data_IF_004164043882
#
_entry.id   IF_004164043882
#
_cell.length_a   1.000
_cell.length_b   1.000
_cell.length_c   1.000
_cell.angle_alpha   90.00
_cell.angle_beta   90.00
_cell.angle_gamma   90.00
#
_symmetry.space_group_name_H-M   'P 1'
#
loop_
_entity.id
_entity.type
_entity.pdbx_description
1 polymer ?
#
# COMPACT_ATOMS: atom_id res chain seq x y z
N UNK A 1 41.50 -35.72 30.19
CA UNK A 1 40.42 -36.40 30.49
C UNK A 1 39.79 -34.27 30.52
N UNK A 2 39.11 -34.01 29.97
CA UNK A 2 38.15 -32.58 30.59
C UNK A 2 38.11 -31.54 28.98
N UNK A 3 37.15 -32.37 27.98
CA UNK A 3 36.11 -31.55 27.86
C UNK A 3 35.90 -30.92 26.76
N UNK A 4 35.28 -31.68 25.47
CA UNK A 4 34.83 -30.50 23.89
C UNK A 4 33.55 -29.50 24.29
N UNK A 5 33.58 -28.09 24.79
CA UNK A 5 32.49 -27.59 25.02
C UNK A 5 31.37 -28.01 23.69
N UNK A 6 30.60 -28.68 23.74
CA UNK A 6 29.90 -28.43 22.47
C UNK A 6 29.05 -27.01 22.33
N UNK A 7 29.35 -26.36 21.24
CA UNK A 7 28.21 -25.01 20.83
C UNK A 7 26.99 -25.65 20.73
N UNK A 8 25.54 -25.34 21.55
CA UNK A 8 24.83 -25.24 21.25
C UNK A 8 24.15 -24.63 20.08
N UNK A 9 23.59 -25.48 18.71
CA UNK A 9 23.48 -25.78 17.66
C UNK A 9 21.70 -25.21 18.07
N UNK A 10 21.62 -23.77 18.71
CA UNK A 10 19.75 -23.49 18.66
C UNK A 10 18.85 -23.69 17.51
N UNK A 11 18.40 -24.70 17.12
CA UNK A 11 17.64 -25.18 16.68
C UNK A 11 16.29 -24.02 16.35
N UNK A 12 15.81 -23.12 15.44
CA UNK A 12 14.98 -23.06 15.18
C UNK A 12 13.72 -23.88 15.46
N UNK A 13 12.96 -23.01 16.62
CA UNK A 13 11.45 -23.88 16.87
C UNK A 13 10.51 -23.29 15.74
N UNK A 14 9.96 -23.65 15.28
CA UNK A 14 8.39 -23.43 14.31
C UNK A 14 7.88 -22.05 14.93
N UNK A 15 7.86 -21.79 16.29
CA UNK A 15 7.10 -21.15 17.02
C UNK A 15 8.33 -20.04 17.59
N UNK A 16 9.29 -19.56 16.79
CA UNK A 16 9.85 -18.46 17.43
C UNK A 16 9.44 -17.02 18.09
N UNK A 17 9.64 -16.63 18.70
CA UNK A 17 8.86 -15.15 19.10
C UNK A 17 8.61 -14.16 17.49
N UNK A 18 10.09 -14.05 17.01
CA UNK A 18 10.01 -12.97 15.71
C UNK A 18 9.09 -13.65 14.72
N UNK A 19 8.66 -15.12 14.96
CA UNK A 19 8.00 -15.42 13.55
C UNK A 19 6.33 -14.81 14.01
N UNK A 20 5.83 -15.30 15.28
CA UNK A 20 5.20 -15.17 15.61
C UNK A 20 4.21 -13.47 15.22
N UNK A 21 5.53 -12.87 16.04
CA UNK A 21 5.21 -11.07 15.66
C UNK A 21 4.84 -11.00 14.27
N UNK A 22 5.77 -11.66 13.65
CA UNK A 22 5.70 -11.20 11.92
C UNK A 22 4.58 -11.90 11.24
N UNK A 23 3.77 -12.87 11.59
CA UNK A 23 2.78 -13.14 11.38
C UNK A 23 1.23 -12.74 11.97
N UNK A 24 1.32 -11.93 13.31
CA UNK A 24 0.55 -10.96 13.64
C UNK A 24 0.32 -9.78 13.05
N UNK A 25 1.24 -9.47 12.74
CA UNK A 25 1.89 -7.67 11.83
C UNK A 25 1.41 -8.18 10.75
N UNK A 26 1.70 -9.16 9.96
CA UNK A 26 1.38 -9.09 8.74
C UNK A 26 -0.24 -9.90 8.22
N UNK A 27 -1.31 -10.08 9.48
CA UNK A 27 -2.65 -10.69 9.58
C UNK A 27 -3.15 -9.57 9.99
N UNK A 28 -2.62 -8.61 10.54
CA UNK A 28 -3.46 -7.28 10.52
C UNK A 28 -3.34 -6.40 9.30
N UNK A 29 -2.33 -6.55 9.16
CA UNK A 29 -2.03 -5.56 7.71
C UNK A 29 -2.75 -6.47 6.93
N UNK A 30 -2.72 -7.40 6.64
CA UNK A 30 -4.01 -7.97 5.67
C UNK A 30 -5.37 -7.36 5.71
N UNK A 31 -5.94 -7.46 7.19
CA UNK A 31 -7.27 -6.96 7.75
C UNK A 31 -7.09 -5.23 7.69
N UNK A 32 -6.84 -4.56 7.87
CA UNK A 32 -6.27 -3.38 7.71
C UNK A 32 -6.37 -2.90 5.53
N UNK A 33 -5.60 -3.76 4.97
CA UNK A 33 -5.14 -3.40 3.71
C UNK A 33 -6.93 -3.70 3.18
N UNK A 34 -7.86 -4.72 3.44
CA UNK A 34 -9.40 -5.32 3.37
C UNK A 34 -9.80 -3.97 3.39
N UNK A 35 -9.47 -2.68 4.17
CA UNK A 35 -10.47 -1.92 4.31
C UNK A 35 -10.72 -0.71 3.38
N UNK A 36 -9.58 -0.66 2.79
CA UNK A 36 -9.53 0.23 1.49
C UNK A 36 -9.75 -0.14 0.53
N UNK A 37 -10.49 -1.53 -0.06
CA UNK A 37 -11.51 -2.12 -1.15
C UNK A 37 -12.53 -1.92 -0.46
N UNK A 38 -13.00 -1.70 0.72
CA UNK A 38 -14.45 -2.06 1.42
C UNK A 38 -15.43 -0.80 0.77
N UNK A 39 -14.86 0.91 0.40
CA UNK A 39 -15.44 1.51 -0.26
C UNK A 39 -15.99 1.27 -1.84
N UNK A 40 -14.69 0.76 -2.79
CA UNK A 40 -14.70 0.43 -3.90
C UNK A 40 -15.75 -0.60 -4.32
N UNK A 41 -16.29 -1.50 -3.27
CA UNK A 41 -17.11 -2.86 -3.08
C UNK A 41 -18.53 -2.17 -3.36
N UNK A 42 -18.37 -1.48 -2.01
CA UNK A 42 -20.03 -0.96 -1.94
C UNK A 42 -20.20 0.27 -3.07
N UNK A 43 -19.13 0.54 -3.40
CA UNK A 43 -19.74 2.04 -4.63
C UNK A 43 -21.28 1.66 -5.28
N UNK A 44 -21.48 1.02 -6.06
CA UNK A 44 -22.72 1.11 -6.32
C UNK A 44 -24.32 1.69 -5.66
N UNK A 45 -23.82 0.76 -4.58
CA UNK A 45 -24.90 1.18 -3.03
C UNK A 45 -24.61 1.88 -2.29
N UNK A 46 -24.00 2.56 -2.17
CA UNK A 46 -23.35 4.54 -1.75
C UNK A 46 -24.16 5.17 -3.10
N UNK A 47 -24.01 5.10 -3.97
CA UNK A 47 -24.73 6.03 -5.23
C UNK A 47 -26.18 5.52 -5.48
N UNK A 48 -26.75 4.65 -4.40
CA UNK A 48 -27.85 3.82 -4.92
C UNK A 48 -28.88 4.76 -4.14
N UNK A 49 -28.23 4.63 -2.66
CA UNK A 49 -28.83 4.84 -1.35
C UNK A 49 -28.63 6.09 -0.93
N UNK A 50 -27.62 7.29 -1.62
CA UNK A 50 -27.19 8.41 -0.90
C UNK A 50 -27.32 9.51 -2.64
N UNK A 51 -27.44 10.84 -2.16
CA UNK A 51 -27.25 11.99 -3.17
C UNK A 51 -25.82 12.16 -3.75
N UNK A 52 -24.99 11.47 -3.27
CA UNK A 52 -23.72 11.61 -3.44
C UNK A 52 -23.19 11.37 -5.31
N UNK A 53 -22.60 12.31 -5.40
CA UNK A 53 -22.15 12.28 -7.14
C UNK A 53 -20.81 11.65 -7.30
N UNK A 54 -20.78 11.24 -8.80
CA UNK A 54 -19.36 10.63 -8.66
C UNK A 54 -17.83 11.43 -8.82
N UNK A 55 -17.84 12.63 -8.49
CA UNK A 55 -16.77 13.62 -8.19
C UNK A 55 -16.65 13.48 -6.67
N UNK A 56 -17.88 13.57 -5.70
CA UNK A 56 -17.94 13.47 -4.41
C UNK A 56 -17.19 12.12 -4.48
N UNK A 57 -17.55 10.76 -4.56
CA UNK A 57 -17.30 9.21 -4.27
C UNK A 57 -15.55 9.62 -4.63
N UNK A 58 -15.04 10.52 -5.89
CA UNK A 58 -13.49 10.60 -6.28
C UNK A 58 -12.61 11.25 -5.30
N UNK A 59 -13.56 12.28 -4.42
CA UNK A 59 -12.94 12.98 -3.51
C UNK A 59 -12.99 12.14 -1.97
N UNK A 60 -13.86 11.16 -2.05
CA UNK A 60 -13.81 10.57 -0.72
C UNK A 60 -13.04 9.18 -0.72
N UNK A 61 -12.72 8.82 -1.66
CA UNK A 61 -11.66 8.17 -2.30
C UNK A 61 -10.19 8.23 -2.06
N UNK A 62 -10.12 9.71 -2.22
CA UNK A 62 -8.88 10.28 -2.05
C UNK A 62 -8.42 10.65 -0.47
N UNK A 63 -9.74 11.32 0.16
CA UNK A 63 -9.30 11.38 1.48
C UNK A 63 -9.00 10.00 2.24
N UNK A 64 -9.09 8.59 1.91
CA UNK A 64 -8.47 7.68 2.31
C UNK A 64 -7.04 7.48 2.23
N UNK A 65 -7.09 7.66 0.78
CA UNK A 65 -5.46 7.54 0.19
C UNK A 65 -4.09 8.80 0.79
N UNK A 66 -4.94 9.98 1.42
CA UNK A 66 -4.51 11.01 1.85
C UNK A 66 -3.98 10.97 3.12
N UNK A 67 -5.13 10.09 3.99
CA UNK A 67 -4.47 9.91 5.50
C UNK A 67 -3.92 9.32 5.55
N UNK A 68 -3.62 8.11 4.47
CA UNK A 68 -2.43 6.73 4.71
C UNK A 68 -1.26 7.39 4.69
N UNK A 69 -0.89 8.32 3.64
CA UNK A 69 0.59 8.88 2.71
C UNK A 69 0.80 9.78 3.97
N UNK A 70 -0.19 10.81 4.46
CA UNK A 70 -0.13 12.15 5.49
C UNK A 70 0.76 10.99 6.51
N UNK A 71 0.44 10.20 7.09
CA UNK A 71 0.42 9.75 8.85
C UNK A 71 1.63 8.47 8.72
N UNK A 72 2.22 7.96 7.47
CA UNK A 72 3.25 7.40 7.79
C UNK A 72 4.79 8.15 8.17
N UNK A 73 4.66 9.37 7.50
CA UNK A 73 5.83 10.14 7.78
C UNK A 73 6.00 10.58 9.72
N UNK A 74 4.55 11.14 10.45
CA UNK A 74 5.04 11.37 11.79
C UNK A 74 4.99 10.10 12.66
N UNK A 75 4.13 8.93 11.95
CA UNK A 75 3.77 7.85 12.75
C UNK A 75 5.25 7.00 13.36
N UNK A 76 6.13 6.97 12.22
CA UNK A 76 7.85 6.74 12.48
C UNK A 76 8.38 7.33 13.84
N UNK A 77 8.00 8.94 13.66
CA UNK A 77 8.74 9.45 15.13
C UNK A 77 7.69 9.90 16.08
N UNK A 78 6.38 8.94 16.05
CA UNK A 78 5.89 8.77 17.08
C UNK A 78 5.78 7.64 17.61
N UNK A 79 6.61 6.62 16.96
CA UNK A 79 6.60 5.10 18.03
C UNK A 79 7.59 5.42 18.31
N UNK A 80 9.02 6.13 18.08
CA UNK A 80 10.24 6.29 18.94
C UNK A 80 10.05 6.98 20.20
N UNK A 81 8.78 7.95 20.25
CA UNK A 81 7.91 8.74 21.74
C UNK A 81 7.16 8.18 22.60
N UNK A 82 6.54 7.49 22.02
CA UNK A 82 5.26 6.49 23.19
C UNK A 82 5.36 5.42 22.76
N UNK A 83 5.82 4.54 21.63
CA UNK A 83 6.58 3.24 21.38
C UNK A 83 5.59 2.71 20.31
N UNK A 84 6.40 1.73 19.49
CA UNK A 84 6.00 1.07 18.71
C UNK A 84 4.39 0.23 18.76
N UNK A 85 4.69 -0.41 20.11
CA UNK A 85 3.40 -1.04 19.86
C UNK A 85 1.71 0.12 20.30
N UNK A 86 2.44 0.92 21.27
CA UNK A 86 1.42 2.22 21.31
C UNK A 86 0.84 2.72 19.55
N UNK A 87 1.30 2.54 18.73
CA UNK A 87 1.14 3.12 17.62
C UNK A 87 0.56 2.03 16.64
N UNK A 88 1.07 0.96 16.64
CA UNK A 88 0.33 -0.19 16.19
C UNK A 88 -1.28 -0.36 16.49
N UNK A 89 -1.47 -0.17 17.77
CA UNK A 89 -2.70 -0.32 18.45
C UNK A 89 -3.42 0.95 18.12
N UNK A 90 -2.75 1.65 18.47
CA UNK A 90 -3.58 3.16 17.89
C UNK A 90 -3.92 3.59 16.73
N UNK A 91 -3.04 2.92 15.40
CA UNK A 91 -3.26 3.23 14.53
C UNK A 91 -4.39 2.17 14.03
N UNK A 92 -4.39 1.10 14.08
CA UNK A 92 -5.44 -0.27 13.82
C UNK A 92 -6.89 0.20 14.84
N UNK A 93 -6.91 0.38 15.74
CA UNK A 93 -7.98 0.98 16.57
C UNK A 93 -8.16 2.46 15.93
N UNK A 94 -7.97 3.43 15.43
CA UNK A 94 -8.56 4.62 14.77
C UNK A 94 -9.10 3.96 13.43
N UNK A 95 -8.29 3.19 12.57
CA UNK A 95 -8.93 2.36 11.70
C UNK A 95 -10.87 2.23 11.82
N UNK A 96 -10.42 1.18 12.99
CA UNK A 96 -11.26 0.27 12.82
C UNK A 96 -12.54 1.09 13.67
N UNK A 97 -12.17 2.01 14.51
CA UNK A 97 -13.59 3.09 14.99
C UNK A 97 -13.67 4.20 13.87
N UNK A 98 -12.72 4.37 13.11
CA UNK A 98 -13.69 5.43 12.10
C UNK A 98 -14.48 4.17 10.82
N UNK A 99 -14.12 2.87 10.76
CA UNK A 99 -14.59 2.83 9.76
C UNK A 99 -16.03 2.07 10.70
N UNK A 100 -16.28 1.82 11.70
CA UNK A 100 -17.73 1.33 12.36
C UNK A 100 -18.11 2.65 12.52
N UNK A 101 -17.34 4.01 12.93
CA UNK A 101 -18.70 5.16 12.20
C UNK A 101 -19.57 5.57 10.78
N UNK A 102 -19.00 5.10 10.26
CA UNK A 102 -19.88 4.70 9.06
C UNK A 102 -21.16 4.29 8.95
N UNK A 103 -21.35 3.40 10.24
CA UNK A 103 -22.62 2.64 10.95
C UNK A 103 -24.02 3.64 10.57
N UNK A 104 -23.50 4.95 11.14
CA UNK A 104 -24.52 6.19 11.85
C UNK A 104 -23.83 7.24 11.13
N UNK A 105 -23.02 7.41 9.56
CA UNK A 105 -22.94 8.31 8.75
C UNK A 105 -24.02 8.79 8.14
N UNK A 106 -24.83 9.91 8.37
CA UNK A 106 -25.96 10.50 8.18
C UNK A 106 -25.49 12.07 6.93
N UNK A 107 -24.33 12.14 6.94
CA UNK A 107 -23.60 13.07 6.04
C UNK A 107 -22.40 13.44 5.41
N UNK A 108 -22.34 13.40 4.00
CA UNK A 108 -21.14 13.94 3.00
C UNK A 108 -19.70 14.09 4.24
N UNK A 109 -19.66 14.61 4.94
CA UNK A 109 -18.45 15.43 5.52
C UNK A 109 -18.18 14.02 6.96
N UNK A 110 -18.84 13.72 7.68
CA UNK A 110 -18.45 12.63 8.21
C UNK A 110 -18.03 11.06 7.69
N UNK A 111 -18.75 11.03 6.38
CA UNK A 111 -18.08 10.08 5.69
C UNK A 111 -16.21 10.34 5.05
N UNK A 112 -16.38 11.63 4.98
CA UNK A 112 -15.39 11.99 4.50
C UNK A 112 -14.04 11.99 5.38
N UNK A 113 -14.68 12.22 6.58
CA UNK A 113 -13.85 12.45 8.23
C UNK A 113 -13.85 10.63 8.91
N UNK A 114 -14.50 9.81 8.17
CA UNK A 114 -14.32 8.40 8.74
C UNK A 114 -13.16 7.85 7.64
N UNK A 115 -13.42 8.05 6.15
CA UNK A 115 -12.74 7.73 5.48
C UNK A 115 -10.81 8.23 5.58
N UNK A 116 -11.16 9.86 5.71
CA UNK A 116 -9.31 9.88 6.11
C UNK A 116 -8.88 9.16 7.60
N UNK A 117 -9.27 9.32 8.88
CA UNK A 117 -9.18 8.88 9.84
C UNK A 117 -8.65 7.27 9.39
N UNK A 118 -9.73 6.35 8.84
CA UNK A 118 -9.02 5.20 8.35
C UNK A 118 -8.37 4.58 7.66
N UNK A 119 -8.22 6.00 6.26
CA UNK A 119 -6.58 6.08 6.11
C UNK A 119 -4.93 6.15 6.56
N UNK A 120 -5.77 7.21 7.87
CA UNK A 120 -4.64 7.79 9.05
C UNK A 120 -3.84 6.62 9.54
N UNK A 121 -5.26 6.27 10.54
CA UNK A 121 -4.67 4.72 10.90
C UNK A 121 -3.98 3.78 10.47
N UNK A 122 -4.43 3.36 9.49
CA UNK A 122 -3.80 2.27 8.05
C UNK A 122 -2.26 2.12 7.81
N UNK A 123 -2.22 4.24 7.59
CA UNK A 123 -0.34 4.44 7.20
C UNK A 123 0.40 3.98 8.63
N UNK A 124 -0.22 4.87 9.72
CA UNK A 124 0.37 4.31 10.95
C UNK A 124 0.70 3.26 10.70
N UNK A 125 -0.12 2.31 11.02
CA UNK A 125 0.09 0.87 11.52
C UNK A 125 1.09 0.02 10.30
N UNK A 126 1.00 0.45 8.98
CA UNK A 126 1.69 0.32 7.98
C UNK A 126 3.23 0.63 7.86
N UNK A 127 3.81 1.72 8.50
CA UNK A 127 4.95 2.24 9.00
C UNK A 127 5.57 1.56 9.98
N UNK A 128 5.01 1.92 11.02
CA UNK A 128 5.65 1.31 12.25
C UNK A 128 5.63 -0.40 12.26
N UNK A 129 4.95 -1.18 11.80
CA UNK A 129 5.27 -2.41 11.48
C UNK A 129 6.13 -2.86 10.54
N UNK A 130 6.15 -2.29 9.54
CA UNK A 130 7.75 -2.53 9.20
C UNK A 130 8.82 -2.29 9.97
N UNK A 131 9.29 -1.07 10.84
CA UNK A 131 10.61 -1.03 11.57
C UNK A 131 10.13 -2.13 12.79
N UNK A 132 9.28 -2.02 13.56
CA UNK A 132 8.96 -3.54 14.33
C UNK A 132 9.19 -4.62 13.77
N UNK A 133 9.33 -5.02 12.24
CA UNK A 133 9.72 -6.32 11.69
C UNK A 133 11.88 -6.00 11.34
N UNK A 134 11.66 -4.80 11.25
CA UNK A 134 13.42 -4.40 10.65
C UNK A 134 14.30 -4.30 11.93
N UNK A 135 13.65 -4.00 13.47
CA UNK A 135 14.45 -4.27 14.50
C UNK A 135 14.75 -5.36 15.21
N UNK A 136 13.57 -6.01 15.00
CA UNK A 136 13.22 -7.24 16.14
C UNK A 136 13.80 -8.65 15.45
N UNK A 137 13.58 -8.85 14.23
CA UNK A 137 13.81 -10.28 13.25
C UNK A 137 15.80 -10.00 13.26
N UNK A 138 16.03 -11.26 13.48
CA UNK A 138 17.12 -10.93 13.15
C UNK A 138 17.71 -10.98 11.44
N UNK A 139 18.95 -10.58 11.26
CA UNK A 139 19.52 -9.87 9.55
C UNK A 139 19.07 -10.94 8.99
N UNK A 140 19.29 -12.13 9.44
CA UNK A 140 19.55 -13.29 8.30
C UNK A 140 17.52 -13.49 8.00
N UNK A 141 16.80 -13.26 8.79
CA UNK A 141 15.48 -13.77 8.63
C UNK A 141 14.62 -12.29 8.23
N UNK A 142 15.29 -11.02 8.21
CA UNK A 142 14.48 -10.19 8.07
C UNK A 142 13.50 -9.52 7.00
N UNK A 143 14.97 -9.92 5.55
CA UNK A 143 14.12 -10.05 4.04
C UNK A 143 12.94 -10.72 4.42
N UNK A 144 12.38 -12.47 4.89
CA UNK A 144 11.64 -12.95 4.63
C UNK A 144 10.53 -12.82 5.62
N UNK A 145 10.62 -12.09 6.53
CA UNK A 145 9.87 -11.40 7.22
C UNK A 145 8.95 -10.15 6.98
N UNK A 146 10.08 -9.02 6.19
CA UNK A 146 9.44 -8.09 5.46
C UNK A 146 8.99 -8.67 4.26
N UNK A 147 9.12 -9.55 3.57
CA UNK A 147 8.59 -10.41 2.30
C UNK A 147 7.25 -10.37 2.91
N UNK A 148 6.90 -11.60 3.97
CA UNK A 148 5.63 -11.71 4.57
C UNK A 148 4.47 -10.65 4.56
N UNK A 149 5.14 -9.48 5.63
CA UNK A 149 4.19 -8.41 5.44
C UNK A 149 4.13 -7.70 4.71
N UNK A 150 5.22 -7.62 3.37
CA UNK A 150 4.35 -7.11 2.35
C UNK A 150 3.40 -7.50 1.17
N UNK A 151 3.55 -9.34 1.34
CA UNK A 151 2.72 -10.29 0.60
C UNK A 151 0.84 -9.90 1.43
N UNK A 152 1.08 -9.86 2.19
CA UNK A 152 0.19 -9.59 2.99
C UNK A 152 -0.83 -8.72 2.16
N UNK A 153 -0.54 -7.46 1.73
CA UNK A 153 -1.47 -6.53 0.97
C UNK A 153 -2.01 -6.81 -0.45
N UNK A 154 -1.21 -7.14 -1.32
CA UNK A 154 -1.82 -8.31 -2.52
C UNK A 154 -2.63 -9.11 -2.16
N UNK A 155 -2.68 -9.86 -1.25
CA UNK A 155 -3.50 -11.04 -1.10
C UNK A 155 -4.81 -10.40 -0.39
N UNK A 156 -5.08 -9.58 0.34
CA UNK A 156 -5.85 -8.48 0.67
C UNK A 156 -7.04 -8.44 -0.58
N UNK A 157 -6.33 -7.75 -1.71
CA UNK A 157 -7.06 -7.91 -2.51
C UNK A 157 -7.90 -8.00 -3.72
N UNK A 158 -7.26 -9.82 -3.26
CA UNK A 158 -8.22 -10.95 -3.97
C UNK A 158 -9.04 -11.57 -3.16
N UNK A 159 -8.81 -11.54 -1.53
CA UNK A 159 -10.18 -11.87 -0.66
C UNK A 159 -10.37 -10.82 -0.32
N UNK A 160 -10.46 -9.75 -0.04
CA UNK A 160 -11.09 -8.82 0.03
C UNK A 160 -12.75 -8.13 -0.15
N UNK A 161 -12.20 -7.82 -1.69
CA UNK A 161 -13.20 -7.83 -2.06
C UNK A 161 -14.42 -8.70 -2.27
N UNK A 162 -14.61 -9.89 -2.41
CA UNK A 162 -15.01 -11.14 -1.98
C UNK A 162 -15.79 -10.99 -0.81
N UNK A 163 -14.71 -10.62 0.12
CA UNK A 163 -15.23 -10.60 1.77
C UNK A 163 -16.37 -9.79 2.08
N UNK A 164 -15.99 -8.38 1.36
CA UNK A 164 -16.70 -6.98 1.33
C UNK A 164 -18.01 -7.67 0.64
N UNK A 165 -17.77 -8.31 -0.35
CA UNK A 165 -19.19 -8.01 -1.65
C UNK A 165 -20.38 -8.76 -0.77
N UNK A 166 -19.85 -10.28 -0.10
CA UNK A 166 -20.66 -11.31 1.13
C UNK A 166 -20.94 -10.65 2.28
N UNK A 167 -20.52 -9.59 2.62
CA UNK A 167 -21.14 -8.88 3.81
C UNK A 167 -21.72 -8.20 3.18
N UNK A 168 -21.54 -7.10 2.34
CA UNK A 168 -22.86 -6.41 1.87
C UNK A 168 -24.30 -6.97 1.02
N UNK A 169 -23.50 -8.30 1.30
CA UNK A 169 -24.93 -8.95 0.33
C UNK A 169 -25.42 -9.20 1.71
N UNK A 170 -24.93 -10.03 2.97
CA UNK A 170 -25.67 -10.39 3.97
C UNK A 170 -25.71 -9.12 5.27
N UNK A 171 -25.52 -7.97 4.87
CA UNK A 171 -25.78 -6.86 5.61
C UNK A 171 -25.71 -5.37 4.79
N UNK A 172 -26.74 -4.90 5.52
CA UNK A 172 -26.59 -3.46 4.58
C UNK A 172 -25.59 -2.77 4.56
N UNK A 173 -25.41 -1.47 3.79
CA UNK A 173 -24.13 -0.46 3.35
C UNK A 173 -23.96 -0.07 4.77
N UNK A 174 -24.73 -0.17 5.77
CA UNK A 174 -24.09 0.82 6.94
C UNK A 174 -23.70 -0.05 7.87
N UNK A 175 -24.27 -1.36 8.19
CA UNK A 175 -23.64 -2.23 9.29
C UNK A 175 -22.52 -3.50 8.83
N UNK A 176 -22.31 -3.54 7.52
CA UNK A 176 -20.94 -4.17 6.55
C UNK A 176 -19.57 -3.51 7.43
N UNK A 177 -19.83 -2.16 7.30
CA UNK A 177 -18.41 -1.81 7.70
C UNK A 177 -18.48 -1.77 9.33
N UNK A 178 -19.20 -1.97 10.27
CA UNK A 178 -19.08 -1.92 11.43
C UNK A 178 -18.57 -3.38 11.85
N UNK A 179 -19.30 -4.32 10.85
CA UNK A 179 -18.38 -5.85 11.42
C UNK A 179 -17.50 -6.22 10.61
N UNK A 180 -16.93 -5.42 9.51
CA UNK A 180 -15.49 -5.49 9.42
C UNK A 180 -14.65 -4.92 10.39
N UNK A 181 -14.89 -3.40 11.00
CA UNK A 181 -14.02 -3.27 12.23
C UNK A 181 -13.74 -3.99 13.01
N UNK A 182 -14.36 -5.21 13.47
CA UNK A 182 -14.71 -5.83 14.66
C UNK A 182 -13.33 -7.04 14.34
N UNK A 183 -12.46 -7.23 13.26
CA UNK A 183 -12.10 -8.19 12.24
C UNK A 183 -10.75 -8.17 12.93
N UNK A 184 -10.02 -6.79 13.58
CA UNK A 184 -8.76 -6.90 13.55
C UNK A 184 -8.51 -7.22 15.35
N UNK A 185 -10.22 -6.66 16.18
CA UNK A 185 -10.31 -6.79 17.14
C UNK A 185 -8.97 -8.07 18.42
N UNK A 186 -9.32 -9.22 17.58
CA UNK A 186 -8.57 -10.38 18.36
C UNK A 186 -7.11 -10.46 17.75
N UNK A 187 -6.90 -9.98 16.76
CA UNK A 187 -5.09 -9.55 16.44
C UNK A 187 -4.82 -8.19 17.18
N UNK A 188 -5.28 -7.28 17.63
CA UNK A 188 -5.32 -6.15 18.75
C UNK A 188 -4.91 -6.63 20.15
N UNK A 189 -5.46 -7.65 20.41
CA UNK A 189 -6.05 -8.27 21.91
C UNK A 189 -4.73 -9.34 22.25
N UNK A 190 -4.04 -9.78 20.97
CA UNK A 190 -3.16 -10.58 20.97
C UNK A 190 -1.97 -9.74 21.11
N UNK A 191 -1.79 -8.74 20.07
CA UNK A 191 -0.67 -7.40 19.91
C UNK A 191 -0.66 -7.03 21.50
N UNK A 192 -1.88 -6.84 22.40
CA UNK A 192 -2.29 -6.18 23.64
C UNK A 192 -0.98 -6.79 24.44
N UNK A 193 -1.03 -8.14 24.42
CA UNK A 193 -1.03 -9.10 25.17
C UNK A 193 0.62 -9.94 24.96
N UNK A 194 1.47 -9.87 23.73
CA UNK A 194 2.16 -10.04 23.81
C UNK A 194 3.48 -8.71 24.18
N UNK A 195 4.33 -9.63 25.06
CA UNK A 195 5.29 -8.64 25.57
C UNK A 195 6.76 -8.46 25.14
N UNK A 196 6.72 -9.04 23.83
CA UNK A 196 8.02 -9.50 23.13
C UNK A 196 8.02 -8.30 22.32
N UNK A 197 6.88 -6.95 21.97
CA UNK A 197 7.31 -6.07 21.12
C UNK A 197 7.85 -5.23 21.98
N UNK A 198 9.26 -4.16 21.69
CA UNK A 198 9.69 -3.24 21.98
C UNK A 198 8.82 -1.99 23.16
N UNK A 199 9.24 -1.67 24.21
CA UNK A 199 8.43 -1.12 24.99
C UNK A 199 9.04 0.71 23.96
N UNK A 200 10.48 0.92 23.50
CA UNK A 200 11.05 1.28 22.47
C UNK A 200 11.84 1.40 21.90
N UNK A 201 11.60 1.40 20.65
CA UNK A 201 13.73 1.55 19.73
C UNK A 201 14.56 2.06 20.78
N UNK A 202 15.41 1.36 21.08
CA UNK A 202 16.55 1.81 21.61
C UNK A 202 17.13 3.25 20.77
N UNK A 203 16.73 4.11 21.57
CA UNK A 203 17.49 5.42 21.30
C UNK A 203 19.22 5.60 21.18
N UNK A 204 19.76 4.67 22.32
CA UNK A 204 20.99 4.68 22.62
C UNK A 204 22.13 4.50 21.32
N UNK A 205 21.23 3.89 20.04
CA UNK A 205 22.01 3.64 18.74
C UNK A 205 21.91 4.49 17.77
N UNK A 206 20.98 5.48 17.83
CA UNK A 206 20.44 6.44 16.84
C UNK A 206 20.15 7.44 16.98
N UNK A 207 21.22 8.62 16.85
CA UNK A 207 20.78 10.23 17.36
C UNK A 207 19.61 11.19 16.57
N UNK A 208 18.36 11.00 16.76
CA UNK A 208 17.15 11.52 16.19
C UNK A 208 17.30 12.93 16.33
N UNK A 209 17.16 13.10 14.40
CA UNK A 209 17.12 14.73 14.31
C UNK A 209 15.61 15.37 15.15
N UNK A 210 15.78 16.80 15.58
CA UNK A 210 14.23 17.37 15.81
C UNK A 210 13.84 17.47 14.46
N UNK A 211 13.02 17.58 14.83
CA UNK A 211 11.48 17.90 13.29
C UNK A 211 12.28 18.93 12.66
N UNK A 212 12.72 19.82 12.80
CA UNK A 212 13.85 21.01 12.20
C UNK A 212 15.07 20.39 11.55
N UNK A 213 15.49 19.52 11.58
CA UNK A 213 16.90 18.85 11.19
C UNK A 213 16.81 17.79 10.12
N UNK A 214 15.20 16.93 10.39
CA UNK A 214 14.55 16.34 9.82
C UNK A 214 14.10 16.92 8.46
N UNK A 215 13.89 17.98 8.21
CA UNK A 215 12.98 18.88 7.29
C UNK A 215 14.25 19.50 6.77
N UNK A 216 15.53 19.90 7.35
CA UNK A 216 16.60 20.63 6.28
C UNK A 216 17.15 19.60 5.70
N UNK A 217 17.52 18.13 6.21
CA UNK A 217 18.22 16.84 5.29
C UNK A 217 17.03 17.05 4.26
N UNK A 218 15.69 16.68 4.69
CA UNK A 218 14.67 15.99 3.60
C UNK A 218 14.70 17.55 2.47
N UNK A 219 14.72 18.44 2.99
CA UNK A 219 15.17 19.87 1.68
C UNK A 219 16.06 19.71 0.97
N UNK A 220 17.01 19.48 1.31
CA UNK A 220 18.25 18.85 0.47
C UNK A 220 18.06 18.06 -0.15
N UNK A 221 17.65 16.27 0.00
CA UNK A 221 17.06 15.31 -0.48
C UNK A 221 15.84 15.93 -1.61
N UNK A 222 14.75 16.41 -1.33
CA UNK A 222 13.82 17.21 -2.12
C UNK A 222 14.84 17.81 -3.70
N UNK A 223 15.79 18.65 -3.37
CA UNK A 223 17.00 19.39 -4.65
C UNK A 223 17.35 18.53 -5.50
N UNK A 224 17.61 17.32 -4.99
CA UNK A 224 18.20 16.36 -6.24
C UNK A 224 17.61 15.81 -7.25
N UNK A 225 17.91 15.71 -8.40
CA UNK A 225 17.18 15.38 -9.59
C UNK A 225 17.07 14.20 -9.35
N UNK A 226 17.48 13.14 -9.08
CA UNK A 226 17.22 11.86 -8.85
C UNK A 226 16.31 11.78 -7.64
N UNK A 227 16.23 12.42 -6.84
CA UNK A 227 14.75 12.56 -5.72
C UNK A 227 13.20 12.78 -6.47
N UNK A 228 13.40 13.95 -7.55
CA UNK A 228 12.46 14.09 -7.67
C UNK A 228 12.11 13.37 -8.98
N UNK A 229 13.01 12.61 -9.80
CA UNK A 229 12.14 11.52 -10.56
C UNK A 229 11.77 10.16 -9.77
N UNK A 230 12.33 10.20 -9.30
CA UNK A 230 11.96 9.06 -8.24
C UNK A 230 10.15 9.20 -7.30
N UNK A 231 10.06 10.41 -6.71
CA UNK A 231 8.49 11.14 -6.48
C UNK A 231 8.25 11.01 -7.78
N UNK A 232 8.07 11.09 -9.15
CA UNK A 232 7.80 11.49 -10.33
C UNK A 232 6.87 10.00 -10.32
N UNK A 233 7.76 9.11 -10.92
CA UNK A 233 7.58 7.66 -11.18
C UNK A 233 6.88 7.39 -10.05
N UNK A 234 7.14 7.11 -8.83
CA UNK A 234 6.53 6.58 -7.33
C UNK A 234 4.84 7.60 -7.73
N UNK A 235 4.62 8.82 -7.99
CA UNK A 235 2.98 9.10 -7.76
C UNK A 235 2.55 8.96 -8.97
N UNK A 236 3.56 8.24 -10.07
CA UNK A 236 2.54 7.97 -11.63
C UNK A 236 2.37 6.19 -11.61
N UNK A 237 3.05 5.46 -10.68
CA UNK A 237 2.78 4.22 -10.32
C UNK A 237 2.03 4.21 -8.84
N UNK A 238 1.83 5.20 -7.91
CA UNK A 238 0.60 5.07 -6.83
C UNK A 238 -0.95 5.46 -7.66
N UNK A 239 -1.32 6.52 -8.15
CA UNK A 239 -1.69 7.18 -8.92
C UNK A 239 -2.77 6.13 -9.70
N UNK A 240 -2.24 5.39 -10.38
CA UNK A 240 -2.22 3.85 -10.98
C UNK A 240 -2.88 3.15 -10.47
N UNK A 241 -2.41 2.40 -9.08
CA UNK A 241 -3.11 1.40 -8.51
C UNK A 241 -3.82 2.08 -8.02
N UNK A 242 -3.68 3.28 -7.44
CA UNK A 242 -5.26 3.52 -6.27
C UNK A 242 -6.05 3.88 -7.14
N UNK A 243 -6.08 4.62 -8.41
CA UNK A 243 -7.06 4.62 -9.20
C UNK A 243 -7.98 3.51 -9.59
N UNK A 244 -7.19 2.30 -10.22
CA UNK A 244 -7.41 0.89 -10.51
C UNK A 244 -8.07 0.42 -9.26
N UNK A 245 -7.73 0.55 -8.20
CA UNK A 245 -8.06 0.07 -6.38
C UNK A 245 -9.67 0.59 -6.92
N UNK A 246 -10.09 1.39 -6.98
CA UNK A 246 -10.97 2.50 -6.48
C UNK A 246 -12.28 2.21 -7.78
N UNK A 247 -12.15 1.99 -9.12
CA UNK A 247 -12.74 1.47 -10.05
C UNK A 247 -13.00 0.70 -10.73
N UNK A 248 -11.82 -0.11 -10.68
CA UNK A 248 -12.00 -1.79 -11.16
C UNK A 248 -13.18 -2.59 -11.67
N UNK A 249 -13.04 -2.82 -9.96
CA UNK A 249 -14.32 -3.56 -9.39
C UNK A 249 -16.08 -3.36 -9.94
N UNK A 250 -16.29 -2.22 -10.32
CA UNK A 250 -17.23 -1.33 -10.67
C UNK A 250 -17.42 -1.15 -12.36
N UNK A 251 -16.45 -1.09 -12.94
CA UNK A 251 -16.06 -1.05 -13.89
C UNK A 251 -16.16 -2.42 -14.68
N UNK A 252 -15.68 -3.44 -14.16
CA UNK A 252 -15.85 -5.33 -14.36
C UNK A 252 -17.68 -5.05 -14.24
N UNK A 253 -18.15 -4.94 -13.40
CA UNK A 253 -19.55 -5.09 -13.25
C UNK A 253 -20.75 -4.32 -14.22
N UNK A 254 -19.98 -3.20 -14.20
CA UNK A 254 -20.72 -2.28 -15.47
C UNK A 254 -20.95 -2.58 -16.41
N UNK A 255 -19.58 -3.26 -17.04
CA UNK A 255 -19.18 -3.37 -18.77
C UNK A 255 -19.24 -4.79 -19.04
N UNK A 256 -19.43 -5.27 -18.32
CA UNK A 256 -19.28 -6.95 -18.65
C UNK A 256 -20.56 -7.62 -17.72
N UNK A 257 -21.60 -8.46 -18.55
CA UNK A 257 -22.57 -9.00 -17.58
C UNK A 257 -22.41 -10.17 -16.35
N UNK A 258 -21.29 -9.89 -16.17
CA UNK A 258 -21.15 -10.46 -14.80
C UNK A 258 -22.02 -10.16 -13.19
N UNK A 259 -21.91 -11.00 -12.45
CA UNK A 259 -22.36 -10.97 -10.68
C UNK A 259 -21.32 -9.68 -10.30
N UNK A 260 -21.98 -8.97 -9.25
CA UNK A 260 -21.10 -8.47 -8.15
C UNK A 260 -19.70 -8.90 -8.02
N UNK A 261 -20.11 -10.30 -7.58
CA UNK A 261 -19.21 -11.41 -6.49
C UNK A 261 -18.40 -11.94 -7.84
N UNK A 262 -18.60 -12.32 -9.29
CA UNK A 262 -17.66 -12.25 -10.14
C UNK A 262 -16.59 -11.45 -10.66
N UNK A 263 -17.28 -10.04 -10.70
CA UNK A 263 -16.57 -9.02 -11.10
C UNK A 263 -15.65 -8.81 -9.86
N UNK A 264 -15.88 -8.51 -8.85
CA UNK A 264 -15.21 -8.14 -7.69
C UNK A 264 -13.91 -9.27 -7.55
N UNK A 265 -14.13 -10.50 -7.85
CA UNK A 265 -13.17 -11.66 -8.07
C UNK A 265 -12.12 -11.55 -8.97
N UNK A 266 -12.66 -10.96 -10.36
CA UNK A 266 -11.63 -10.77 -11.16
C UNK A 266 -11.08 -10.00 -10.95
N UNK A 267 -11.64 -8.38 -10.27
CA UNK A 267 -10.57 -7.67 -10.15
C UNK A 267 -9.62 -7.63 -8.63
N UNK A 268 -10.11 -8.26 -8.11
CA UNK A 268 -9.15 -9.07 -6.62
C UNK A 268 -8.07 -10.33 -7.58
N UNK A 269 -8.48 -10.77 -8.04
CA UNK A 269 -7.57 -11.83 -8.96
C UNK A 269 -6.66 -11.08 -10.18
N UNK A 270 -6.87 -10.50 -10.58
CA UNK A 270 -5.89 -9.27 -11.36
C UNK A 270 -4.54 -8.52 -10.17
N UNK A 271 -5.03 -7.39 -9.35
CA UNK A 271 -4.14 -7.61 -8.27
C UNK A 271 -3.55 -9.01 -7.54
N UNK A 272 -3.99 -9.96 -7.44
CA UNK A 272 -3.24 -10.98 -7.20
C UNK A 272 -2.47 -11.67 -7.83
N UNK A 273 -2.78 -11.73 -9.30
CA UNK A 273 -1.70 -11.76 -10.33
C UNK A 273 -0.44 -10.81 -10.31
N UNK A 274 -0.88 -9.64 -9.75
CA UNK A 274 0.03 -8.64 -9.41
C UNK A 274 1.21 -9.24 -8.65
N UNK A 275 0.83 -9.82 -7.48
CA UNK A 275 1.83 -10.83 -6.08
C UNK A 275 2.71 -11.50 -7.04
N UNK A 276 2.46 -12.00 -7.69
CA UNK A 276 3.58 -12.73 -8.64
C UNK A 276 4.64 -12.15 -9.39
N UNK A 277 4.55 -10.40 -9.75
CA UNK A 277 5.11 -9.68 -10.39
C UNK A 277 5.82 -9.06 -9.64
N UNK A 278 5.26 -9.13 -8.48
CA UNK A 278 6.25 -7.96 -7.31
C UNK A 278 7.45 -9.24 -7.17
N UNK A 279 6.96 -10.84 -6.89
CA UNK A 279 8.08 -11.77 -6.58
C UNK A 279 8.94 -12.10 -7.71
N UNK A 280 8.29 -11.92 -9.21
CA UNK A 280 9.61 -12.16 -10.41
C UNK A 280 9.99 -10.98 -10.66
N UNK A 281 10.01 -9.34 -10.23
CA UNK A 281 10.17 -7.89 -10.58
C UNK A 281 11.35 -7.91 -8.97
N UNK A 282 11.31 -8.39 -8.39
CA UNK A 282 12.42 -8.84 -7.07
C UNK A 282 13.40 -9.48 -7.71
N UNK A 283 13.28 -10.96 -7.98
CA UNK A 283 14.14 -11.80 -8.05
C UNK A 283 15.04 -11.40 -9.15
N UNK A 284 14.55 -10.60 -10.38
CA UNK A 284 14.95 -10.38 -11.89
C UNK A 284 15.56 -8.93 -11.44
N UNK A 285 15.09 -8.00 -10.69
CA UNK A 285 15.42 -6.71 -9.97
C UNK A 285 17.12 -7.14 -9.53
N UNK A 286 17.62 -8.36 -8.80
CA UNK A 286 18.82 -8.62 -8.83
C UNK A 286 19.84 -8.58 -9.61
N UNK A 287 19.21 -9.39 -10.49
CA UNK A 287 19.88 -9.45 -11.78
C UNK A 287 20.28 -8.59 -12.73
N UNK A 288 19.21 -7.80 -13.34
CA UNK A 288 19.46 -6.44 -14.03
C UNK A 288 19.41 -5.46 -13.52
N UNK A 289 19.12 -5.15 -12.22
CA UNK A 289 19.43 -3.71 -11.58
C UNK A 289 17.78 -2.92 -11.31
N UNK A 290 17.45 -2.15 -10.56
CA UNK A 290 16.01 -1.43 -10.42
C UNK A 290 15.51 -0.50 -11.81
N UNK A 291 16.52 -0.09 -12.19
CA UNK A 291 16.03 0.76 -13.26
C UNK A 291 15.29 0.35 -14.57
N UNK A 292 16.49 -1.04 -14.63
CA UNK A 292 15.30 -1.57 -16.55
C UNK A 292 14.38 -2.36 -15.95
N UNK A 293 13.90 -3.14 -14.59
CA UNK A 293 12.70 -3.48 -13.97
C UNK A 293 11.46 -2.68 -14.31
N UNK A 294 11.85 -1.13 -13.35
CA UNK A 294 11.19 0.06 -13.88
C UNK A 294 10.75 0.35 -15.47
N UNK A 295 11.61 0.11 -16.11
CA UNK A 295 11.32 0.87 -17.11
C UNK A 295 10.05 -0.42 -18.37
N UNK A 296 10.90 -1.50 -17.96
CA UNK A 296 10.19 -2.94 -18.35
C UNK A 296 8.59 -2.79 -17.81
N UNK A 297 8.27 -2.50 -16.42
CA UNK A 297 6.88 -2.65 -15.91
C UNK A 297 6.27 -1.05 -16.45
N UNK A 298 6.93 -0.24 -16.37
CA UNK A 298 5.67 1.10 -16.91
C UNK A 298 5.55 0.90 -18.57
N UNK A 299 6.41 0.29 -19.32
CA UNK A 299 6.29 -0.24 -20.41
C UNK A 299 5.20 -1.14 -20.82
N UNK A 300 5.29 -2.17 -20.32
CA UNK A 300 4.56 -3.51 -20.28
C UNK A 300 2.31 -2.66 -19.67
N UNK A 301 2.46 -1.97 -18.59
CA UNK A 301 1.66 -1.27 -17.45
C UNK A 301 1.09 -0.68 -18.74
N UNK A 302 1.60 0.79 -19.49
CA UNK A 302 0.95 1.61 -20.84
C UNK A 302 0.69 0.49 -21.74
N UNK A 303 1.80 -0.04 -22.52
CA UNK A 303 0.91 -0.92 -23.71
C UNK A 303 -0.41 -1.74 -23.07
N UNK A 304 -0.26 -2.28 -21.88
CA UNK A 304 -1.63 -3.29 -22.09
C UNK A 304 -2.73 -2.65 -21.54
N UNK A 305 -2.86 -1.08 -20.87
CA UNK A 305 -3.76 -0.23 -20.84
C UNK A 305 -4.43 0.39 -21.82
N UNK A 306 -3.79 0.39 -23.40
CA UNK A 306 -3.75 0.63 -24.65
C UNK A 306 -4.66 -0.81 -25.19
N UNK A 307 -4.20 -1.92 -25.15
CA UNK A 307 -4.75 -2.84 -25.17
C UNK A 307 -6.02 -3.00 -24.75
N UNK A 308 -6.15 -3.01 -23.59
CA UNK A 308 -7.69 -2.91 -22.89
C UNK A 308 -8.28 -2.41 -23.74
N UNK A 309 -8.38 -1.21 -23.76
CA UNK A 309 -9.48 -0.48 -24.83
C UNK A 309 -9.88 -1.24 -25.90
N UNK A 310 -9.39 -1.97 -26.75
CA UNK A 310 -9.39 -3.06 -28.04
C UNK A 310 -10.45 -4.22 -27.32
N UNK A 311 -10.58 -4.18 -26.06
CA UNK A 311 -10.93 -5.79 -25.38
C UNK A 311 -12.30 -5.66 -25.59
N UNK A 312 -13.03 -6.65 -25.90
CA UNK A 312 -14.84 -7.28 -26.09
C UNK A 312 -14.98 -8.36 -25.60
N UNK A 313 -14.37 -9.04 -25.54
CA UNK A 313 -14.94 -10.61 -24.22
C UNK A 313 -13.91 -10.37 -23.01
N UNK A 314 -14.84 -10.70 -22.16
CA UNK A 314 -14.27 -10.84 -21.04
C UNK A 314 -12.97 -12.08 -20.84
N UNK A 315 -12.75 -12.92 -21.45
CA UNK A 315 -11.41 -13.29 -21.34
C UNK A 315 -10.31 -13.39 -21.43
N UNK A 316 -10.12 -11.78 -22.87
CA UNK A 316 -9.45 -10.86 -23.36
C UNK A 316 -9.30 -10.03 -22.28
N UNK A 317 -9.88 -9.33 -21.98
CA UNK A 317 -9.74 -8.45 -20.42
C UNK A 317 -9.28 -8.85 -19.37
N UNK A 318 -9.22 -9.95 -19.18
CA UNK A 318 -8.83 -10.50 -17.95
C UNK A 318 -7.43 -11.10 -18.20
N UNK A 319 -6.91 -11.30 -19.57
CA UNK A 319 -5.80 -11.66 -20.16
C UNK A 319 -4.83 -10.45 -19.85
N UNK A 320 -5.40 -9.27 -20.49
CA UNK A 320 -4.75 -7.95 -20.43
C UNK A 320 -4.52 -7.58 -19.11
N UNK A 321 -5.37 -7.84 -18.39
CA UNK A 321 -5.66 -7.15 -17.10
C UNK A 321 -4.18 -7.70 -16.04
N UNK A 322 -4.48 -9.57 -16.02
CA UNK A 322 -2.86 -10.22 -15.67
C UNK A 322 -1.97 -9.55 -16.09
N UNK A 323 -1.54 -9.48 -17.54
CA UNK A 323 -0.02 -8.91 -18.02
C UNK A 323 -0.12 -8.07 -17.09
N UNK A 324 -0.97 -7.08 -17.36
CA UNK A 324 -0.88 -5.18 -16.95
C UNK A 324 -0.37 -5.58 -15.42
N UNK A 325 -0.89 -6.04 -14.44
CA UNK A 325 -0.91 -6.19 -13.10
C UNK A 325 0.49 -6.66 -12.36
N UNK A 326 1.11 -7.55 -13.76
CA UNK A 326 2.12 -8.14 -13.69
C UNK A 326 3.50 -7.57 -14.06
N UNK A 327 2.89 -6.11 -15.08
CA UNK A 327 3.97 -5.34 -15.10
C UNK A 327 3.91 -4.29 -13.79
N UNK A 328 2.72 -3.68 -13.96
CA UNK A 328 2.27 -2.72 -12.98
C UNK A 328 3.03 -2.97 -11.65
N UNK A 329 3.03 -4.11 -11.08
CA UNK A 329 3.02 -4.56 -9.85
C UNK A 329 4.88 -4.81 -9.56
N UNK A 330 5.48 -5.51 -10.77
CA UNK A 330 6.76 -5.63 -11.06
C UNK A 330 7.65 -4.32 -10.70
N UNK A 331 7.29 -2.91 -10.46
CA UNK A 331 7.60 -1.78 -10.02
C UNK A 331 7.96 -1.48 -8.58
N UNK A 332 6.97 -2.21 -7.83
CA UNK A 332 7.01 -1.67 -6.16
C UNK A 332 8.74 -2.33 -5.88
N UNK A 333 9.00 -3.68 -5.98
CA UNK A 333 10.31 -4.08 -5.37
C UNK A 333 11.68 -3.04 -5.79
N UNK A 334 11.57 -2.86 -6.98
CA UNK A 334 12.45 -2.06 -7.43
C UNK A 334 12.63 -0.72 -7.45
N UNK A 335 11.62 0.32 -7.24
CA UNK A 335 10.90 1.37 -6.40
C UNK A 335 11.47 1.62 -5.06
N UNK A 336 11.33 0.29 -4.00
CA UNK A 336 11.23 0.08 -2.74
C UNK A 336 13.38 0.15 -2.79
N UNK A 337 13.84 -0.45 -3.55
CA UNK A 337 15.44 -0.70 -3.96
C UNK A 337 16.03 0.74 -3.71
N UNK A 338 15.40 1.11 -4.86
CA UNK A 338 15.90 2.68 -4.55
C UNK A 338 15.56 4.17 -3.88
N UNK A 339 14.64 3.47 -3.17
CA UNK A 339 13.95 4.36 -1.89
C UNK A 339 14.82 4.41 -0.71
N UNK A 340 15.48 2.94 -0.46
CA UNK A 340 16.35 2.49 0.30
C UNK A 340 17.63 2.58 0.88
N UNK A 341 17.95 2.84 -0.90
CA UNK A 341 19.35 3.13 -1.18
C UNK A 341 19.45 4.76 -1.02
N UNK A 342 18.47 5.69 -1.15
CA UNK A 342 19.12 6.94 -1.29
C UNK A 342 18.97 7.50 -0.09
N UNK A 343 17.99 7.08 0.93
CA UNK A 343 17.24 6.91 2.54
C UNK A 343 18.66 6.91 3.25
N UNK A 344 19.66 5.33 2.83
CA UNK A 344 20.81 4.88 3.60
C UNK A 344 21.68 6.43 3.25
N UNK A 345 22.14 6.49 2.00
CA UNK A 345 22.97 7.69 1.49
C UNK A 345 22.67 9.35 2.26
N UNK A 346 21.65 9.80 2.66
CA UNK A 346 21.04 11.00 3.43
C UNK A 346 21.35 10.49 4.82
N UNK A 347 21.19 9.84 5.33
CA UNK A 347 21.65 9.48 7.07
C UNK A 347 21.51 8.15 7.33
N UNK A 348 22.59 7.16 7.39
CA UNK A 348 22.88 5.68 8.28
C UNK A 348 22.11 6.11 9.84
N UNK A 349 21.63 6.89 10.35
CA UNK A 349 20.99 7.00 11.23
C UNK A 349 19.80 7.32 11.34
N UNK A 350 19.37 7.80 10.14
CA UNK A 350 17.69 8.19 10.00
C UNK A 350 17.08 7.29 8.97
N UNK A 351 18.02 6.29 8.18
CA UNK A 351 17.59 5.86 7.24
C UNK A 351 15.33 5.44 7.20
N UNK A 352 14.78 4.57 8.01
CA UNK A 352 13.85 4.60 8.71
C UNK A 352 12.57 5.60 8.14
N UNK A 353 12.50 6.81 9.11
CA UNK A 353 12.09 8.55 8.26
C UNK A 353 12.15 8.95 7.40
N UNK A 354 13.66 8.82 6.68
CA UNK A 354 13.56 8.92 5.56
C UNK A 354 13.14 8.29 4.42
N UNK A 355 12.84 6.67 4.50
CA UNK A 355 12.12 6.14 3.46
C UNK A 355 11.08 6.37 3.84
N UNK A 356 10.19 6.66 5.25
CA UNK A 356 8.89 7.20 5.60
C UNK A 356 8.68 8.11 4.44
N UNK A 357 9.51 9.05 4.70
CA UNK A 357 9.42 10.54 4.02
C UNK A 357 9.02 10.12 2.96
N UNK A 358 9.97 9.79 1.70
CA UNK A 358 10.19 9.68 0.32
C UNK A 358 8.65 8.90 -0.37
N UNK A 359 8.32 7.78 0.61
CA UNK A 359 7.35 7.12 0.38
C UNK A 359 5.92 7.93 0.46
N UNK A 360 5.96 8.69 1.67
CA UNK A 360 4.76 9.57 1.96
C UNK A 360 4.43 10.93 0.38
N UNK A 361 6.11 10.78 0.18
CA UNK A 361 5.56 11.77 -1.35
C UNK A 361 4.75 11.36 -2.67
N UNK A 362 5.34 9.87 -2.67
CA UNK A 362 5.26 8.77 -3.73
C UNK A 362 3.38 8.74 -3.32
N UNK A 363 2.93 8.26 -2.28
CA UNK A 363 1.84 7.89 -1.82
C UNK A 363 0.90 9.20 -1.81
N UNK A 364 1.09 9.93 -1.54
CA UNK A 364 0.36 11.24 -1.01
C UNK A 364 0.16 12.24 -2.98
N UNK A 365 1.50 12.12 -3.87
CA UNK A 365 0.63 12.62 -5.64
C UNK A 365 -0.01 11.22 -5.95
N UNK A 366 0.48 9.85 -5.49
CA UNK A 366 -0.63 9.34 -5.84
C UNK A 366 -2.04 9.01 -5.84
N UNK A 367 -2.18 9.48 -4.29
CA UNK A 367 -3.67 9.69 -3.97
C UNK A 367 -4.51 10.61 -4.12
N UNK A 368 -3.86 11.99 -4.38
CA UNK A 368 -4.29 13.70 -5.18
C UNK A 368 -4.38 13.04 -6.72
N UNK A 369 -3.42 12.00 -7.56
CA UNK A 369 -3.43 11.91 -8.73
C UNK A 369 -5.03 10.55 -8.76
N UNK A 370 -4.84 10.19 -7.87
CA UNK A 370 -6.04 8.95 -7.78
C UNK A 370 -7.72 9.51 -7.92
N UNK A 371 -7.60 10.61 -7.44
CA UNK A 371 -8.90 12.05 -7.31
C UNK A 371 -8.83 12.16 -8.41
N UNK A 372 -7.87 13.06 -9.34
CA UNK A 372 -7.66 13.66 -10.24
C UNK A 372 -8.36 12.89 -11.53
N UNK A 373 -7.70 11.27 -11.54
CA UNK A 373 -7.90 10.02 -12.55
C UNK A 373 -9.82 10.00 -12.36
N UNK A 374 -10.13 9.75 -11.17
CA UNK A 374 -11.48 9.53 -10.68
C UNK A 374 -12.81 10.60 -11.55
N UNK A 375 -12.14 11.82 -11.27
CA UNK A 375 -13.12 12.80 -11.44
C UNK A 375 -12.83 13.01 -13.39
N UNK A 376 -11.81 12.47 -13.63
CA UNK A 376 -11.65 12.26 -15.22
C UNK A 376 -12.38 11.27 -15.54
N UNK A 377 -12.70 10.34 -15.47
CA UNK A 377 -14.11 8.81 -15.50
C UNK A 377 -15.27 9.94 -15.16
N UNK A 378 -15.48 10.33 -14.41
CA UNK A 378 -16.72 11.06 -13.96
C UNK A 378 -17.18 12.37 -14.52
N UNK A 379 -16.12 13.06 -15.05
CA UNK A 379 -16.63 14.14 -16.35
C UNK A 379 -16.26 13.69 -17.61
N UNK A 380 -15.28 12.74 -17.92
CA UNK A 380 -14.86 12.82 -19.32
C UNK A 380 -15.68 11.29 -19.82
N UNK A 381 -15.74 10.14 -19.09
CA UNK A 381 -15.63 9.27 -19.45
C UNK A 381 -14.92 8.24 -18.92
N UNK A 382 -14.81 7.02 -19.96
CA UNK A 382 -14.01 5.96 -19.45
C UNK A 382 -12.80 5.86 -20.32
N UNK A 383 -12.75 6.30 -21.89
CA UNK A 383 -11.71 6.71 -22.80
C UNK A 383 -10.92 7.66 -22.26
N UNK A 384 -11.49 9.19 -21.53
CA UNK A 384 -10.32 9.96 -20.74
C UNK A 384 -9.75 9.32 -20.25
N UNK A 385 -10.39 8.83 -18.74
CA UNK A 385 -10.05 8.20 -17.53
C UNK A 385 -8.84 7.26 -17.84
N UNK A 386 -9.37 5.91 -18.36
CA UNK A 386 -7.84 5.38 -19.25
C UNK A 386 -7.16 5.98 -20.07
N UNK A 387 -7.02 7.21 -20.99
CA UNK A 387 -5.92 7.53 -21.51
C UNK A 387 -5.32 8.83 -20.43
N UNK A 388 -5.85 8.81 -19.42
CA UNK A 388 -4.95 10.01 -18.49
C UNK A 388 -4.19 8.48 -18.07
N UNK A 389 -4.23 7.17 -17.19
CA UNK A 389 -3.82 6.52 -16.96
C UNK A 389 -2.80 5.96 -17.76
N UNK A 390 -2.71 6.35 -18.87
CA UNK A 390 -1.46 5.74 -20.31
C UNK A 390 -0.76 6.74 -20.19
N UNK A 391 -0.80 8.12 -19.86
CA UNK A 391 -0.42 9.17 -20.21
C UNK A 391 0.62 9.23 -18.65
N UNK A 392 0.10 9.00 -17.22
CA UNK A 392 0.68 8.93 -16.20
C UNK A 392 2.07 7.83 -16.43
N UNK A 393 1.65 6.54 -16.77
CA UNK A 393 2.43 5.78 -17.24
C UNK A 393 3.54 6.06 -17.69
N UNK A 394 3.45 6.55 -19.33
CA UNK A 394 4.72 7.17 -19.87
C UNK A 394 5.39 7.88 -19.11
N UNK A 395 4.88 9.18 -18.49
CA UNK A 395 5.48 10.03 -17.78
C UNK A 395 6.72 8.86 -16.93
N UNK A 396 5.63 7.98 -15.75
CA UNK A 396 6.49 7.63 -15.30
C UNK A 396 7.80 6.77 -15.72
N UNK A 397 7.38 6.12 -17.05
CA UNK A 397 8.66 5.25 -17.70
C UNK A 397 9.53 6.77 -18.31
N UNK A 398 9.20 7.81 -18.57
CA UNK A 398 10.31 8.55 -18.92
C UNK A 398 11.06 9.26 -17.61
N UNK A 399 10.07 9.05 -16.29
CA UNK A 399 11.01 9.44 -15.10
C UNK A 399 11.95 8.42 -15.31
N UNK A 400 11.64 7.03 -15.20
CA UNK A 400 12.48 6.09 -15.26
C UNK A 400 13.81 6.24 -15.83
N UNK A 401 13.56 6.44 -17.33
CA UNK A 401 14.26 6.17 -17.86
C UNK A 401 15.79 7.46 -18.00
N UNK A 402 14.82 9.09 -17.34
CA UNK A 402 15.76 9.59 -16.85
C UNK A 402 16.52 9.52 -15.65
N UNK A 403 15.91 8.37 -15.18
CA UNK A 403 16.70 8.00 -13.52
C UNK A 403 18.17 7.46 -14.23
N UNK A 404 17.93 6.46 -14.77
CA UNK A 404 18.57 5.59 -15.73
C UNK A 404 20.23 6.09 -16.37
N UNK A 405 19.84 7.39 -16.89
CA UNK A 405 20.71 8.62 -17.50
C UNK A 405 21.50 8.74 -16.48
N UNK A 406 21.17 9.52 -15.41
CA UNK A 406 21.28 10.44 -13.79
C UNK A 406 22.48 9.62 -12.86
N UNK A 407 21.81 8.50 -13.03
CA UNK A 407 21.97 8.00 -11.80
C UNK A 407 23.34 6.45 -12.51
N UNK A 408 23.28 6.04 -13.72
CA UNK A 408 24.31 5.26 -14.40
C UNK A 408 23.74 3.53 -13.71
N UNK A 409 24.85 3.16 -13.17
CA UNK A 409 24.21 1.49 -12.80
C UNK A 409 24.21 1.05 -11.21
N UNK A 410 23.91 2.36 -10.47
CA UNK A 410 24.05 2.70 -9.05
C UNK A 410 22.80 2.06 -8.60
N UNK A 411 21.89 1.57 -9.25
CA UNK A 411 20.42 1.06 -8.84
C UNK A 411 19.63 -0.46 -9.22
#
# INVERSE_FOLDING_TARGET
MTDASSSPTGGFSLISPPIVITALLAATWFVLSVYRVTFSVALPDVLAETSVNYTEVSVLFGALFIGYAVSQFPAGSLADRVGVRTVLIGGAGIASLALSSLAVATNYFHVFAALLLVGTGIGSFRAVSQVAISSHVPDEYEGKALGLLTAAEPFSYVVGPVTVALLLETYDLYTMPLVLALAPLPLLGILLTTRSLPARVDSDLVAIPTFRQAGTVFRDLLRRTETGLLVGFGIAFSTTTNALIAILPWYLVETTSLTLTLGTLYAGGVFGAGAVGAILGGVLRDRVGAVPILCVGFAAAASMLVVFALSSTVGQLLVVLAVFSLGLNSILPARDRIINVQARECSTTHTGAMIGALRSLCYLGGGLGAVIVGLTFAQFGLTAGFGLLVILLCAGLCCSVALWYVSGRRY
#
